data_IF_685784596986
#
_entry.id   IF_685784596986
#
_cell.length_a   1.000
_cell.length_b   1.000
_cell.length_c   1.000
_cell.angle_alpha   90.00
_cell.angle_beta   90.00
_cell.angle_gamma   90.00
#
_symmetry.space_group_name_H-M   'P 1'
#
loop_
_entity.id
_entity.type
_entity.pdbx_description
1 polymer ?
#
# COMPACT_ATOMS: atom_id res chain seq x y z
N UNK A 1 36.46 -12.40 -8.52
CA UNK A 1 35.17 -11.83 -8.96
C UNK A 1 33.79 -13.14 -8.77
N UNK A 2 33.08 -12.70 -7.98
CA UNK A 2 31.92 -13.62 -7.48
C UNK A 2 30.93 -13.49 -8.44
N UNK A 3 30.58 -14.73 -9.40
CA UNK A 3 30.07 -14.63 -10.18
C UNK A 3 28.36 -14.49 -10.00
N UNK A 4 27.72 -13.36 -10.29
CA UNK A 4 26.73 -13.49 -9.99
C UNK A 4 25.59 -14.25 -10.61
N UNK A 5 24.72 -14.78 -9.59
CA UNK A 5 24.04 -15.88 -9.81
C UNK A 5 22.93 -15.57 -11.03
N UNK A 6 23.30 -16.36 -12.71
CA UNK A 6 21.97 -15.97 -13.40
C UNK A 6 21.02 -15.89 -13.48
N UNK A 7 20.32 -16.61 -11.86
CA UNK A 7 19.11 -16.42 -11.64
C UNK A 7 18.53 -15.45 -11.02
N UNK A 8 19.33 -14.89 -10.21
CA UNK A 8 19.49 -13.39 -9.51
C UNK A 8 19.22 -12.28 -10.77
N UNK A 9 20.15 -12.40 -11.93
CA UNK A 9 20.12 -11.35 -13.22
C UNK A 9 18.94 -11.72 -13.60
N UNK A 10 18.47 -12.64 -13.68
CA UNK A 10 16.81 -12.68 -14.36
C UNK A 10 16.00 -12.06 -14.07
N UNK A 11 15.92 -12.15 -11.83
CA UNK A 11 14.82 -11.99 -11.57
C UNK A 11 14.93 -10.47 -11.34
N UNK A 12 16.75 -9.48 -11.10
CA UNK A 12 16.64 -8.23 -11.18
C UNK A 12 15.77 -7.57 -12.30
N UNK A 13 16.23 -7.96 -13.46
CA UNK A 13 16.23 -7.35 -14.61
C UNK A 13 14.53 -7.65 -15.01
N UNK A 14 13.64 -8.90 -14.89
CA UNK A 14 12.13 -8.91 -14.41
C UNK A 14 11.72 -7.56 -13.36
N UNK A 15 11.84 -7.58 -12.43
CA UNK A 15 11.64 -6.15 -11.84
C UNK A 15 12.10 -4.86 -12.20
N UNK A 16 13.03 -4.61 -12.56
CA UNK A 16 13.24 -3.12 -13.06
C UNK A 16 12.16 -3.22 -14.55
N UNK A 17 12.48 -3.65 -15.84
CA UNK A 17 11.30 -3.98 -16.35
C UNK A 17 10.12 -4.04 -15.88
N UNK A 18 9.38 -4.94 -15.23
CA UNK A 18 8.01 -4.36 -14.51
C UNK A 18 7.34 -3.10 -14.28
N UNK A 19 8.56 -2.29 -13.12
CA UNK A 19 8.58 -1.39 -12.53
C UNK A 19 7.78 -0.22 -13.72
N UNK A 20 8.89 -0.06 -14.57
CA UNK A 20 7.90 1.11 -16.34
C UNK A 20 6.88 0.39 -16.86
N UNK A 21 6.38 -1.21 -16.48
CA UNK A 21 5.22 -1.75 -16.99
C UNK A 21 3.91 -2.19 -16.49
N UNK A 22 3.92 -1.26 -15.83
CA UNK A 22 2.01 -1.41 -15.14
C UNK A 22 2.30 -3.10 -14.01
N UNK A 23 3.67 -3.18 -13.87
CA UNK A 23 3.81 -4.30 -12.91
C UNK A 23 3.76 -5.87 -13.61
N UNK A 24 3.93 -5.31 -15.30
CA UNK A 24 4.37 -6.54 -16.07
C UNK A 24 5.43 -6.63 -17.05
N UNK A 25 5.96 -7.63 -17.51
CA UNK A 25 6.84 -8.20 -18.35
C UNK A 25 6.99 -9.31 -19.06
N UNK A 26 7.41 -8.69 -20.47
CA UNK A 26 7.06 -10.43 -21.32
C UNK A 26 8.59 -11.09 -21.28
N UNK A 27 8.41 -12.22 -21.96
CA UNK A 27 9.80 -12.92 -21.77
C UNK A 27 10.48 -12.64 -23.06
N UNK A 28 10.33 -12.15 -24.20
CA UNK A 28 10.91 -11.09 -25.01
C UNK A 28 11.30 -10.23 -24.53
N UNK A 29 11.04 -8.91 -23.52
CA UNK A 29 11.71 -7.90 -23.00
C UNK A 29 12.81 -8.06 -22.26
N UNK A 30 12.56 -9.26 -21.26
CA UNK A 30 13.58 -9.99 -20.36
C UNK A 30 14.68 -10.23 -21.22
N UNK A 31 14.60 -10.80 -22.31
CA UNK A 31 15.47 -11.41 -23.16
C UNK A 31 16.32 -10.56 -23.91
N UNK A 32 15.76 -9.61 -24.21
CA UNK A 32 16.69 -8.38 -24.93
C UNK A 32 16.82 -7.58 -24.00
N UNK A 33 17.02 -7.03 -23.17
CA UNK A 33 17.39 -6.76 -22.16
C UNK A 33 19.01 -7.26 -21.61
N UNK A 34 18.51 -8.97 -21.28
CA UNK A 34 19.88 -9.73 -20.88
C UNK A 34 20.84 -9.88 -21.84
N UNK A 35 20.78 -9.39 -24.00
CA UNK A 35 21.08 -9.76 -24.41
C UNK A 35 21.35 -11.00 -25.17
N UNK A 36 20.24 -11.89 -24.68
CA UNK A 36 20.61 -13.00 -25.02
C UNK A 36 20.26 -13.52 -26.35
N UNK A 37 21.06 -13.90 -27.44
CA UNK A 37 21.34 -14.19 -28.88
C UNK A 37 20.83 -15.67 -29.40
N UNK A 38 21.51 -16.54 -28.29
CA UNK A 38 21.01 -18.22 -28.63
C UNK A 38 20.00 -18.48 -28.07
N UNK A 39 18.90 -19.73 -28.90
CA UNK A 39 17.94 -20.89 -28.55
C UNK A 39 18.48 -21.09 -27.08
N UNK A 40 19.41 -21.44 -26.84
CA UNK A 40 19.76 -22.85 -25.99
C UNK A 40 19.97 -21.34 -24.78
N UNK A 41 20.49 -20.09 -24.69
CA UNK A 41 20.23 -19.27 -23.76
C UNK A 41 18.81 -18.87 -23.10
N UNK A 42 18.10 -18.16 -24.64
CA UNK A 42 16.52 -18.30 -24.05
C UNK A 42 16.09 -19.80 -23.77
N UNK A 43 15.76 -20.26 -23.37
CA UNK A 43 15.71 -22.11 -22.74
C UNK A 43 16.18 -21.69 -21.58
N UNK A 44 17.61 -21.42 -21.29
CA UNK A 44 17.84 -21.11 -19.76
C UNK A 44 17.80 -20.20 -18.76
N UNK A 45 16.73 -18.95 -19.90
CA UNK A 45 16.36 -17.65 -18.81
C UNK A 45 14.93 -18.47 -18.69
N UNK A 46 14.11 -18.69 -19.98
CA UNK A 46 12.78 -19.44 -19.37
C UNK A 46 12.44 -20.43 -18.64
N UNK A 47 13.32 -21.51 -17.87
CA UNK A 47 13.84 -22.62 -17.04
C UNK A 47 14.06 -21.54 -16.00
N UNK A 48 14.89 -20.86 -15.69
CA UNK A 48 15.09 -19.66 -14.36
C UNK A 48 13.54 -18.78 -14.12
N UNK A 49 12.81 -18.76 -15.29
CA UNK A 49 11.51 -17.76 -14.60
C UNK A 49 10.21 -18.64 -14.12
N UNK A 50 10.79 -19.84 -14.32
CA UNK A 50 9.51 -20.72 -14.43
C UNK A 50 10.04 -21.14 -12.77
N UNK A 51 11.47 -21.49 -12.45
CA UNK A 51 12.15 -22.15 -11.34
C UNK A 51 11.26 -20.81 -9.92
N UNK A 52 12.30 -19.44 -10.89
CA UNK A 52 11.75 -18.20 -10.05
C UNK A 52 10.09 -18.17 -9.22
N UNK A 53 8.64 -18.46 -10.19
CA UNK A 53 7.89 -18.40 -10.24
C UNK A 53 7.26 -19.44 -9.10
N UNK A 54 8.02 -21.51 -9.25
CA UNK A 54 7.52 -21.88 -7.94
C UNK A 54 7.99 -21.81 -7.06
N UNK A 55 9.32 -21.07 -6.90
CA UNK A 55 9.81 -20.59 -5.56
C UNK A 55 8.76 -19.48 -5.28
N UNK A 56 7.96 -18.50 -5.24
CA UNK A 56 7.25 -17.94 -5.07
C UNK A 56 7.73 -16.48 -5.41
N UNK A 57 8.97 -16.20 -6.20
CA UNK A 57 9.64 -14.89 -6.41
C UNK A 57 9.20 -13.67 -7.49
N UNK A 58 8.45 -14.68 -8.72
CA UNK A 58 8.10 -13.96 -9.55
C UNK A 58 6.58 -14.37 -9.81
N UNK A 59 5.00 -13.76 -9.74
CA UNK A 59 4.16 -14.09 -10.57
C UNK A 59 3.82 -14.21 -11.73
N UNK A 60 3.36 -15.28 -12.69
CA UNK A 60 3.08 -15.52 -14.15
C UNK A 60 2.00 -14.87 -14.10
N UNK A 61 1.45 -14.09 -14.86
CA UNK A 61 0.21 -13.41 -15.14
C UNK A 61 -0.76 -14.15 -16.30
N UNK A 62 0.32 -14.52 -17.69
CA UNK A 62 -0.24 -15.13 -18.62
C UNK A 62 0.95 -16.28 -19.50
N UNK A 63 0.39 -16.68 -20.12
CA UNK A 63 2.14 -17.77 -20.98
C UNK A 63 3.36 -16.40 -21.82
N UNK A 64 4.22 -16.18 -21.29
CA UNK A 64 5.41 -15.61 -21.31
C UNK A 64 5.17 -13.86 -20.95
N UNK A 65 4.22 -13.91 -19.82
CA UNK A 65 4.17 -12.98 -18.88
C UNK A 65 4.59 -12.96 -17.89
N UNK A 66 5.62 -12.10 -16.73
CA UNK A 66 5.52 -12.58 -15.68
C UNK A 66 5.27 -10.92 -14.84
N UNK A 67 6.12 -11.14 -13.31
CA UNK A 67 6.20 -9.47 -12.59
C UNK A 67 6.43 -9.78 -11.13
N UNK A 68 6.47 -8.75 -10.20
CA UNK A 68 6.61 -8.85 -8.87
C UNK A 68 5.08 -9.86 -8.57
N UNK A 69 5.37 -10.53 -7.52
CA UNK A 69 4.22 -11.03 -6.53
C UNK A 69 3.84 -9.91 -6.53
N UNK A 70 2.42 -9.89 -6.68
CA UNK A 70 1.79 -8.81 -5.78
C UNK A 70 1.69 -9.16 -4.95
N UNK A 71 1.87 -8.39 -3.55
CA UNK A 71 1.40 -8.82 -2.27
C UNK A 71 -0.13 -8.79 -2.03
N UNK A 72 -0.24 -10.16 -1.89
CA UNK A 72 -1.91 -10.54 -1.87
C UNK A 72 -2.37 -9.44 -0.88
N UNK A 73 -3.14 -8.06 -1.48
CA UNK A 73 -4.04 -7.09 -0.64
C UNK A 73 -4.95 -7.63 -0.24
N UNK A 74 -4.89 -7.73 0.89
CA UNK A 74 -6.53 -8.49 1.57
C UNK A 74 -7.41 -7.82 1.44
N UNK A 75 -8.77 -8.21 0.93
CA UNK A 75 -9.38 -7.52 0.23
C UNK A 75 -10.06 -6.86 1.67
N UNK A 76 -10.47 -5.66 1.41
CA UNK A 76 -10.86 -4.42 1.90
C UNK A 76 -12.19 -5.22 2.77
N UNK A 77 -11.71 -5.44 4.12
CA UNK A 77 -12.99 -5.91 4.50
C UNK A 77 -14.59 -5.70 5.03
N UNK A 78 -14.37 -4.00 4.75
CA UNK A 78 -15.70 -3.61 4.54
C UNK A 78 -16.57 -4.18 3.07
N UNK A 79 -15.46 -4.33 2.38
CA UNK A 79 -15.82 -4.57 1.13
C UNK A 79 -16.85 -6.37 1.11
N UNK A 80 -15.79 -7.20 1.91
CA UNK A 80 -16.19 -8.57 2.26
C UNK A 80 -17.46 -8.21 3.21
N UNK A 81 -17.47 -7.39 4.23
CA UNK A 81 -19.21 -7.25 4.48
C UNK A 81 -20.24 -6.73 3.80
N UNK A 82 -19.82 -6.08 3.23
CA UNK A 82 -20.70 -5.24 2.01
C UNK A 82 -21.34 -6.44 1.20
N UNK A 83 -20.37 -7.29 0.86
CA UNK A 83 -20.74 -8.31 -0.23
C UNK A 83 -21.70 -9.43 0.01
N UNK A 84 -21.29 -9.60 1.85
CA UNK A 84 -22.06 -10.49 2.69
C UNK A 84 -23.23 -10.14 2.58
N UNK A 85 -23.29 -8.50 3.40
CA UNK A 85 -24.86 -8.15 3.91
C UNK A 85 -25.60 -8.09 2.40
N UNK A 86 -25.33 -8.15 1.10
CA UNK A 86 -25.85 -7.91 -0.08
C UNK A 86 -26.64 -9.12 -0.53
N UNK A 87 -25.70 -10.63 0.06
CA UNK A 87 -25.76 -11.52 -0.61
C UNK A 87 -27.02 -12.01 0.62
N UNK A 88 -26.93 -11.80 1.49
CA UNK A 88 -28.01 -12.99 2.69
C UNK A 88 -29.25 -11.70 2.83
N UNK A 89 -28.63 -10.49 2.96
CA UNK A 89 -29.82 -9.37 2.64
C UNK A 89 -30.76 -9.12 4.24
N UNK A 90 -30.32 -9.65 5.15
CA UNK A 90 -30.28 -10.18 6.80
C UNK A 90 -29.21 -10.60 7.58
N UNK A 91 -28.35 -10.38 8.25
CA UNK A 91 -27.27 -10.88 9.04
C UNK A 91 -27.36 -10.31 10.61
N UNK A 92 -26.84 -10.87 11.27
CA UNK A 92 -26.40 -10.84 13.06
C UNK A 92 -24.93 -10.34 13.12
N UNK A 93 -24.63 -9.38 14.05
CA UNK A 93 -23.26 -8.95 14.14
C UNK A 93 -22.57 -10.29 14.21
N UNK A 94 -22.96 -11.29 14.96
CA UNK A 94 -22.04 -12.81 14.47
C UNK A 94 -21.64 -13.20 13.31
N UNK A 95 -22.50 -13.55 12.52
CA UNK A 95 -22.92 -13.99 10.99
C UNK A 95 -21.57 -12.73 10.43
N UNK A 96 -21.40 -11.73 10.62
CA UNK A 96 -20.56 -10.85 10.03
C UNK A 96 -18.94 -11.03 10.60
N UNK A 97 -18.83 -11.30 12.12
CA UNK A 97 -17.71 -11.53 12.64
C UNK A 97 -17.14 -12.86 11.81
N UNK A 98 -17.60 -13.80 12.16
CA UNK A 98 -17.76 -14.75 11.08
C UNK A 98 -17.30 -15.32 9.54
N UNK A 99 -17.98 -14.57 9.05
CA UNK A 99 -17.89 -14.51 7.31
C UNK A 99 -17.34 -13.21 7.04
N UNK A 100 -16.70 -12.56 7.92
CA UNK A 100 -15.92 -11.13 7.08
C UNK A 100 -14.87 -11.17 8.04
N UNK A 101 -14.32 -12.47 9.27
CA UNK A 101 -13.16 -12.56 9.94
C UNK A 101 -12.96 -10.93 10.71
N UNK A 102 -13.63 -10.74 10.77
CA UNK A 102 -13.73 -9.07 11.56
C UNK A 102 -13.97 -8.92 13.02
N UNK A 103 -13.72 -8.29 13.77
CA UNK A 103 -13.88 -8.39 15.54
C UNK A 103 -15.51 -7.17 15.42
N UNK A 104 -15.91 -7.75 16.52
CA UNK A 104 -17.48 -7.27 16.97
C UNK A 104 -17.78 -6.58 17.20
N UNK A 105 -17.14 -5.30 17.69
CA UNK A 105 -16.83 -3.73 17.72
C UNK A 105 -17.03 -3.11 16.39
N UNK A 106 -16.02 -3.90 15.12
CA UNK A 106 -15.70 -3.35 14.02
C UNK A 106 -17.33 -3.58 13.48
N UNK A 107 -17.66 -4.26 13.23
CA UNK A 107 -19.12 -5.28 12.94
C UNK A 107 -20.20 -4.17 13.11
N UNK A 108 -19.93 -4.29 14.55
CA UNK A 108 -21.07 -3.28 15.12
C UNK A 108 -21.02 -1.97 14.88
N UNK A 109 -19.70 -1.21 14.62
CA UNK A 109 -20.05 -0.13 14.26
C UNK A 109 -19.92 0.16 12.89
N UNK A 110 -19.71 -0.56 12.13
CA UNK A 110 -20.26 -0.50 10.23
C UNK A 110 -21.63 -0.84 10.00
N UNK A 111 -22.24 -1.73 10.66
CA UNK A 111 -24.10 -2.05 10.43
C UNK A 111 -24.55 -0.80 11.16
N UNK A 112 -23.48 0.11 12.66
CA UNK A 112 -24.67 1.25 12.94
C UNK A 112 -24.25 2.60 12.11
N UNK A 113 -23.33 2.51 11.56
CA UNK A 113 -22.87 3.69 10.44
C UNK A 113 -23.83 3.57 9.36
N UNK A 114 -23.99 2.36 8.69
CA UNK A 114 -25.07 2.17 7.84
C UNK A 114 -26.69 2.31 8.14
N UNK A 115 -26.93 1.92 9.30
CA UNK A 115 -28.15 2.33 9.72
C UNK A 115 -28.85 3.76 9.92
N UNK A 116 -27.51 5.03 10.09
CA UNK A 116 -27.60 5.98 10.48
C UNK A 116 -27.47 6.56 8.82
N UNK A 117 -26.85 5.91 7.91
CA UNK A 117 -27.41 6.03 6.15
C UNK A 117 -29.18 5.51 5.93
N UNK A 118 -29.45 5.08 7.01
CA UNK A 118 -30.82 4.15 6.24
C UNK A 118 -30.56 3.30 5.54
N UNK A 119 -29.38 2.76 5.44
CA UNK A 119 -29.01 1.47 4.17
C UNK A 119 -29.74 0.16 4.96
N UNK A 120 -29.50 0.06 5.97
CA UNK A 120 -29.93 -0.87 6.83
C UNK A 120 -31.07 -0.80 8.29
N UNK A 121 -31.99 -1.18 8.58
CA UNK A 121 -32.82 -1.59 9.32
C UNK A 121 -32.63 -2.41 10.48
N UNK A 122 -32.33 -1.90 12.12
CA UNK A 122 -31.84 -2.65 13.05
C UNK A 122 -33.18 -3.44 13.47
N UNK A 123 -33.63 -4.75 13.29
CA UNK A 123 -34.69 -5.29 13.49
C UNK A 123 -34.19 -6.16 15.56
N UNK A 124 -34.61 -5.13 16.67
CA UNK A 124 -34.66 -6.08 18.14
C UNK A 124 -35.67 -6.79 18.05
N UNK A 125 -35.54 -8.51 18.33
CA UNK A 125 -36.87 -9.23 19.12
C UNK A 125 -36.27 -9.69 20.30
N UNK A 126 -36.96 -9.78 21.15
CA UNK A 126 -37.30 -9.76 22.81
C UNK A 126 -36.35 -11.65 22.51
N UNK A 127 -35.43 -11.90 23.60
CA UNK A 127 -34.94 -13.20 23.46
C UNK A 127 -33.93 -13.57 22.34
N UNK A 128 -33.90 -12.48 21.17
CA UNK A 128 -33.18 -13.42 20.71
C UNK A 128 -32.10 -12.20 19.87
N UNK A 129 -30.96 -12.24 19.20
CA UNK A 129 -29.93 -11.44 18.93
C UNK A 129 -30.53 -10.32 17.70
N UNK A 130 -29.66 -9.11 17.89
CA UNK A 130 -30.06 -8.06 17.09
C UNK A 130 -29.97 -8.61 15.06
N UNK A 131 -30.84 -8.14 14.54
CA UNK A 131 -30.75 -8.48 12.87
C UNK A 131 -30.71 -7.40 12.01
N UNK A 132 -29.76 -7.12 11.51
CA UNK A 132 -29.77 -6.14 10.45
C UNK A 132 -30.58 -6.34 8.79
N UNK A 133 -31.52 -5.85 8.74
CA UNK A 133 -31.82 -6.49 7.37
C UNK A 133 -31.42 -4.74 6.40
N UNK A 134 -31.00 -5.53 5.00
CA UNK A 134 -30.50 -4.26 4.00
C UNK A 134 -31.75 -3.45 3.08
N UNK A 135 -32.18 -2.66 3.66
CA UNK A 135 -33.79 -1.74 3.09
C UNK A 135 -33.21 -0.90 1.60
N UNK A 136 -32.47 -0.59 1.29
CA UNK A 136 -31.73 0.05 0.29
C UNK A 136 -31.07 -0.72 -0.41
N UNK A 137 -30.96 -1.44 -1.65
CA UNK A 137 -29.44 -1.87 -2.26
C UNK A 137 -28.99 -1.07 -2.89
N UNK A 138 -28.12 -0.28 -2.76
CA UNK A 138 -27.00 0.47 -3.41
C UNK A 138 -26.00 -0.42 -3.72
N UNK A 139 -26.29 -0.22 -4.96
CA UNK A 139 -24.82 -0.71 -6.11
C UNK A 139 -23.81 -0.42 -5.64
N UNK A 140 -23.15 0.69 -4.96
CA UNK A 140 -22.12 0.59 -4.63
C UNK A 140 -22.18 1.25 -2.92
N UNK A 141 -20.69 0.37 -2.39
CA UNK A 141 -21.12 0.75 -0.85
C UNK A 141 -20.40 2.45 -0.55
N UNK A 142 -21.37 2.54 0.11
CA UNK A 142 -21.57 3.52 0.95
C UNK A 142 -20.19 4.03 1.73
N UNK A 143 -19.20 4.80 1.27
CA UNK A 143 -18.22 5.37 1.43
C UNK A 143 -17.95 6.93 2.25
N UNK A 144 -17.04 6.44 3.72
CA UNK A 144 -17.35 7.66 4.30
C UNK A 144 -16.30 8.78 4.30
N UNK A 145 -16.87 9.57 3.18
CA UNK A 145 -15.84 10.34 2.55
C UNK A 145 -15.78 11.88 3.72
N UNK A 146 -16.79 11.64 4.22
CA UNK A 146 -16.64 13.14 5.18
C UNK A 146 -15.73 12.48 6.58
N UNK A 147 -15.48 11.77 6.77
CA UNK A 147 -14.06 11.09 8.09
C UNK A 147 -12.91 11.37 6.73
N UNK A 148 -12.72 10.63 5.59
CA UNK A 148 -11.79 10.62 5.05
C UNK A 148 -11.05 12.00 4.55
N UNK A 149 -11.90 12.59 4.35
CA UNK A 149 -11.44 14.32 4.21
C UNK A 149 -11.21 15.04 5.46
N UNK A 150 -11.33 14.80 6.70
CA UNK A 150 -11.29 15.07 7.76
C UNK A 150 -10.35 14.60 8.07
N UNK A 151 -9.80 13.50 7.87
CA UNK A 151 -8.09 12.91 8.18
C UNK A 151 -7.24 13.53 7.09
N UNK A 152 -7.76 13.83 5.58
CA UNK A 152 -6.44 14.21 5.07
C UNK A 152 -6.75 15.53 5.41
N UNK A 153 -7.14 16.94 5.72
CA UNK A 153 -7.10 18.11 6.41
C UNK A 153 -5.90 17.86 7.39
N UNK A 154 -6.00 17.06 8.30
CA UNK A 154 -5.53 16.50 9.38
C UNK A 154 -4.15 16.23 9.77
N UNK A 155 -3.93 15.35 8.26
CA UNK A 155 -2.74 14.80 8.01
C UNK A 155 -1.86 16.28 7.14
N UNK A 156 -2.51 17.27 6.19
CA UNK A 156 -1.92 17.87 5.81
C UNK A 156 -1.58 19.29 7.06
N UNK A 157 -2.23 19.21 8.07
CA UNK A 157 -1.98 20.39 8.96
C UNK A 157 -0.47 19.75 9.77
N UNK A 158 -0.77 18.94 10.07
CA UNK A 158 0.56 18.31 10.72
C UNK A 158 1.50 18.06 10.15
N UNK A 159 1.47 17.95 8.57
CA UNK A 159 2.57 18.08 7.46
C UNK A 159 2.92 19.29 7.54
N UNK A 160 2.30 20.33 7.13
CA UNK A 160 2.83 21.81 7.70
C UNK A 160 3.27 22.01 8.56
N UNK A 161 3.00 21.89 9.86
CA UNK A 161 3.54 22.02 11.13
C UNK A 161 5.05 21.31 11.24
N UNK A 162 5.28 20.36 10.80
CA UNK A 162 6.55 19.78 10.48
C UNK A 162 7.32 20.32 9.69
N UNK A 163 6.89 20.54 8.49
CA UNK A 163 7.39 21.31 7.12
C UNK A 163 7.99 22.68 8.47
N UNK A 164 7.14 23.49 9.59
CA UNK A 164 7.51 25.07 9.94
C UNK A 164 8.43 24.33 10.59
N UNK A 165 8.04 23.81 11.30
CA UNK A 165 9.58 23.24 12.68
C UNK A 165 11.04 22.92 12.35
N UNK A 166 11.07 21.76 10.76
CA UNK A 166 12.25 21.86 9.95
C UNK A 166 12.89 23.21 9.89
N UNK A 167 12.06 24.28 8.91
CA UNK A 167 12.11 25.21 8.52
C UNK A 167 13.05 26.51 9.78
N UNK A 168 12.14 26.33 10.92
CA UNK A 168 12.83 26.89 12.15
C UNK A 168 14.24 26.13 12.56
N UNK A 169 14.10 25.11 12.97
CA UNK A 169 15.68 24.60 12.87
C UNK A 169 16.67 24.62 11.78
N UNK A 170 16.34 25.06 10.75
CA UNK A 170 16.93 25.36 9.88
C UNK A 170 17.69 26.47 9.27
N UNK A 171 17.07 27.56 9.89
CA UNK A 171 17.04 29.19 10.06
C UNK A 171 18.11 29.25 11.17
N UNK A 172 17.30 28.44 12.39
CA UNK A 172 18.76 28.64 13.86
C UNK A 172 19.91 27.86 13.83
N UNK A 173 20.15 26.67 12.80
CA UNK A 173 21.32 26.54 12.41
C UNK A 173 22.15 27.48 11.39
N UNK A 174 21.67 28.02 10.81
CA UNK A 174 22.29 28.99 10.31
C UNK A 174 22.73 30.49 10.60
N UNK A 175 21.90 31.00 11.42
CA UNK A 175 22.28 31.74 12.43
C UNK A 175 23.35 31.41 13.30
N UNK A 176 23.56 30.34 14.15
CA UNK A 176 24.30 29.29 14.84
C UNK A 176 25.98 29.84 14.08
N UNK A 177 25.27 29.15 12.31
CA UNK A 177 26.95 29.35 11.49
C UNK A 177 27.64 30.61 11.25
N UNK A 178 26.46 31.76 11.09
CA UNK A 178 26.74 32.89 11.12
C UNK A 178 27.47 34.03 12.09
N UNK A 179 26.94 33.08 13.09
CA UNK A 179 27.95 33.84 14.93
C UNK A 179 29.35 32.86 14.79
N UNK A 180 29.07 31.67 14.48
CA UNK A 180 30.42 30.97 14.23
C UNK A 180 31.58 31.75 13.48
N UNK A 181 30.74 32.02 12.22
CA UNK A 181 31.87 32.47 11.26
C UNK A 181 32.41 33.84 11.77
N UNK A 182 31.65 34.93 12.59
CA UNK A 182 32.16 36.34 12.68
C UNK A 182 32.71 35.95 13.74
N UNK A 183 32.54 34.80 14.57
CA UNK A 183 33.81 34.32 15.43
C UNK A 183 34.95 34.26 15.36
N UNK A 184 35.27 33.01 14.14
CA UNK A 184 36.18 32.75 13.71
C UNK A 184 37.03 34.22 13.06
N UNK A 185 36.33 34.73 12.44
CA UNK A 185 37.12 36.50 11.91
C UNK A 185 37.65 37.24 12.79
N UNK A 186 36.67 37.32 13.75
CA UNK A 186 37.55 38.00 15.21
C UNK A 186 38.61 37.45 15.76
N UNK A 187 38.87 36.17 15.63
CA UNK A 187 40.01 35.27 16.18
C UNK A 187 41.04 35.91 15.14
N UNK A 188 41.11 35.34 13.77
CA UNK A 188 41.95 35.67 12.94
C UNK A 188 42.53 37.21 12.93
N UNK A 189 41.39 38.27 13.44
CA UNK A 189 41.81 39.18 13.17
C UNK A 189 42.74 39.83 14.60
N UNK A 190 42.85 39.33 15.24
CA UNK A 190 43.28 39.42 17.19
C UNK A 190 44.46 38.99 16.88
N UNK A 191 44.84 37.79 15.90
CA UNK A 191 46.47 37.22 15.88
C UNK A 191 47.30 37.82 14.60
N UNK A 192 46.50 38.42 13.70
CA UNK A 192 47.35 39.19 12.82
C UNK A 192 48.05 41.01 13.28
N UNK A 193 47.21 41.26 14.30
CA UNK A 193 47.54 42.40 15.30
C UNK A 193 48.76 42.32 16.21
N UNK A 194 49.15 41.37 16.66
CA UNK A 194 50.22 40.99 17.58
C UNK A 194 51.79 40.94 16.61
#
# INVERSE_FOLDING_TARGET
>A
MAHESFSRTVLETAWQLAAGNNGEVTTEAIALQLGLKTRVEYKRMLNTLSDLHLAGRLQRFRQGVYGPVKAFKQPDKRQVMWQILRMRKRVTVEDMMVMAEVSKDYAREWLATLAKREVVRKQQQPGLPATWQLINDTVDMPVDDAKAAKLRELRQRKKREAINAIDQTIQSLQSASEALSKARDAITTMEEGE
#
